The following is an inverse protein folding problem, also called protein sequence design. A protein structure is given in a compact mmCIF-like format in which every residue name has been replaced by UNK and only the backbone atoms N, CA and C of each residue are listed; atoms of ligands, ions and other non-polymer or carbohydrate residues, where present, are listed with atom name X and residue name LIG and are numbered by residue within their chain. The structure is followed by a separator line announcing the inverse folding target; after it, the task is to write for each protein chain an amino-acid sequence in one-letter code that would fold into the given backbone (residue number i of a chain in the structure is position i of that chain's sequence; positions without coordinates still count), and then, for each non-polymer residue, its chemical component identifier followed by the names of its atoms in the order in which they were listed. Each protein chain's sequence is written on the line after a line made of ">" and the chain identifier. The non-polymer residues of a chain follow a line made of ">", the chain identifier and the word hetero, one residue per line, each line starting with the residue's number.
data_IF_055815155895
#
_entry.id   IF_055815155895
#
_cell.length_a   1.000
_cell.length_b   1.000
_cell.length_c   1.000
_cell.angle_alpha   90.00
_cell.angle_beta   90.00
_cell.angle_gamma   90.00
#
_symmetry.space_group_name_H-M   'P 1'
#
loop_
_entity.id
_entity.type
_entity.pdbx_description
1 polymer ?
#
# COMPACT_ATOMS: atom_id res chain seq x y z
N UNK A 1 -4.43 -23.93 17.86
CA UNK A 1 -4.46 -21.89 18.38
C UNK A 1 -4.73 -21.35 16.85
N UNK A 2 -5.44 -20.42 17.26
CA UNK A 2 -5.92 -20.10 15.59
C UNK A 2 -5.06 -18.90 15.03
N UNK A 3 -5.08 -18.50 13.53
CA UNK A 3 -4.09 -17.59 13.18
C UNK A 3 -4.48 -16.13 14.09
N UNK A 4 -3.75 -15.20 14.00
CA UNK A 4 -3.86 -14.02 15.26
C UNK A 4 -3.88 -12.65 14.19
N UNK A 5 -3.86 -13.36 13.02
CA UNK A 5 -3.67 -11.43 11.97
C UNK A 5 -2.88 -12.06 10.99
N UNK A 6 -2.83 -10.99 9.63
CA UNK A 6 -1.77 -10.78 8.65
C UNK A 6 -0.66 -9.83 9.35
N UNK A 7 0.76 -10.36 9.17
CA UNK A 7 1.98 -10.14 9.91
C UNK A 7 2.45 -9.25 8.92
N UNK A 8 2.44 -10.00 7.36
CA UNK A 8 3.11 -8.78 6.70
C UNK A 8 2.65 -9.34 5.17
N UNK A 9 2.60 -9.03 4.75
CA UNK A 9 2.28 -9.22 3.09
C UNK A 9 3.94 -8.61 2.24
N UNK A 10 3.80 -9.89 0.97
CA UNK A 10 5.08 -9.42 0.37
C UNK A 10 4.58 -9.14 -1.08
N UNK A 11 5.13 -7.96 -1.95
CA UNK A 11 5.05 -7.63 -3.25
C UNK A 11 5.80 -8.50 -4.13
N UNK A 12 6.06 -8.59 -4.94
CA UNK A 12 6.46 -8.69 -6.28
C UNK A 12 6.70 -7.43 -7.37
N UNK A 13 8.02 -6.42 -7.28
CA UNK A 13 7.62 -5.62 -8.05
C UNK A 13 8.19 -5.56 -9.35
N UNK A 14 8.40 -4.67 -10.45
CA UNK A 14 8.82 -5.16 -11.94
C UNK A 14 10.32 -4.17 -11.44
N UNK A 15 10.66 -2.96 -10.15
CA UNK A 15 11.70 -1.98 -9.91
C UNK A 15 11.06 -1.88 -8.49
N UNK A 16 12.41 -2.46 -7.80
CA UNK A 16 11.96 -2.44 -6.26
C UNK A 16 12.49 -0.78 -5.84
N UNK A 17 13.52 -0.14 -6.34
CA UNK A 17 13.58 1.18 -6.21
C UNK A 17 12.30 2.45 -6.77
N UNK A 18 11.87 2.05 -8.04
CA UNK A 18 10.82 2.65 -7.79
C UNK A 18 9.83 2.73 -7.10
N UNK A 19 9.43 1.53 -6.73
CA UNK A 19 8.57 1.28 -6.06
C UNK A 19 8.57 1.90 -3.96
N UNK A 20 9.67 1.51 -3.95
CA UNK A 20 10.65 2.04 -2.70
C UNK A 20 10.22 3.39 -2.99
N UNK A 21 10.24 4.36 -3.47
CA UNK A 21 10.49 5.90 -3.66
C UNK A 21 8.52 6.26 -4.27
N UNK A 22 7.87 5.32 -4.48
CA UNK A 22 6.31 5.82 -4.48
C UNK A 22 6.41 5.30 -2.87
N UNK A 23 6.07 4.29 -2.49
CA UNK A 23 5.25 4.06 -1.34
C UNK A 23 5.59 4.94 -0.20
N UNK A 24 7.29 5.21 0.04
CA UNK A 24 7.68 6.35 1.00
C UNK A 24 7.10 7.73 0.50
N UNK A 25 6.69 8.01 -0.60
CA UNK A 25 6.25 9.50 -0.35
C UNK A 25 5.18 9.56 -0.42
N UNK A 26 4.39 8.42 -1.06
CA UNK A 26 3.00 8.18 -0.66
C UNK A 26 2.82 8.24 1.17
N UNK A 27 3.08 6.71 1.86
CA UNK A 27 2.87 6.85 3.18
C UNK A 27 3.86 7.12 4.19
N UNK A 28 5.06 7.50 4.13
CA UNK A 28 5.87 8.20 4.63
C UNK A 28 5.54 8.41 6.03
N UNK A 29 4.40 9.50 5.05
CA UNK A 29 4.43 11.06 5.97
C UNK A 29 2.82 10.29 7.09
N UNK A 30 2.55 8.97 7.04
CA UNK A 30 1.89 7.96 7.31
C UNK A 30 2.16 6.93 8.75
N UNK A 31 3.23 7.13 8.83
CA UNK A 31 4.52 6.58 9.64
C UNK A 31 5.09 4.78 9.10
N UNK A 32 4.72 4.82 7.63
CA UNK A 32 5.44 3.85 6.65
C UNK A 32 6.88 4.13 6.58
N UNK A 33 7.93 3.55 7.72
CA UNK A 33 8.55 3.86 7.53
C UNK A 33 9.74 2.30 6.87
N UNK A 34 10.84 2.40 6.43
CA UNK A 34 11.56 1.26 5.83
C UNK A 34 12.47 0.35 6.97
N UNK A 35 11.95 -0.75 7.79
CA UNK A 35 11.98 -1.32 8.71
C UNK A 35 13.38 -1.99 8.58
N UNK A 36 14.23 -2.72 7.62
CA UNK A 36 14.71 -3.68 7.04
C UNK A 36 15.11 -4.18 5.89
N UNK A 37 16.54 -4.75 5.38
CA UNK A 37 16.83 -4.86 4.21
C UNK A 37 17.29 -6.66 4.28
N UNK A 38 16.83 -7.45 3.73
CA UNK A 38 17.07 -8.91 4.42
C UNK A 38 17.65 -9.67 2.74
N UNK A 39 18.71 -10.46 3.00
CA UNK A 39 18.77 -11.50 1.89
C UNK A 39 17.54 -12.13 1.57
N UNK A 40 17.27 -12.40 0.43
CA UNK A 40 15.91 -13.22 -0.20
C UNK A 40 16.14 -14.48 0.08
N UNK A 41 15.40 -15.56 0.02
CA UNK A 41 15.25 -17.14 0.11
C UNK A 41 15.51 -17.95 -1.14
N UNK A 42 16.19 -16.99 -2.38
CA UNK A 42 16.46 -17.04 -3.93
C UNK A 42 18.09 -16.77 -3.62
N UNK A 43 18.44 -16.13 -2.90
CA UNK A 43 19.99 -15.47 -2.68
C UNK A 43 20.54 -14.96 -3.56
N UNK A 44 19.95 -14.48 -4.33
CA UNK A 44 20.43 -13.27 -5.50
C UNK A 44 19.96 -11.58 -5.27
N UNK A 45 18.51 -11.92 -4.18
CA UNK A 45 18.27 -10.49 -4.00
C UNK A 45 17.95 -10.01 -2.77
N UNK A 46 17.82 -8.74 -2.04
CA UNK A 46 17.66 -8.77 -1.26
C UNK A 46 15.68 -8.27 -1.14
N UNK A 47 14.90 -8.27 -0.46
CA UNK A 47 13.58 -7.69 0.19
C UNK A 47 13.94 -6.57 1.17
N UNK A 48 13.13 -5.78 0.51
CA UNK A 48 13.23 -4.59 1.36
C UNK A 48 11.21 -4.47 2.28
N UNK A 49 11.63 -4.67 3.85
CA UNK A 49 10.27 -4.48 4.50
C UNK A 49 10.07 -2.91 4.77
N UNK A 50 8.59 -2.65 4.72
CA UNK A 50 8.47 -1.40 5.24
C UNK A 50 7.45 -1.95 6.83
N UNK A 51 7.71 -0.91 7.81
CA UNK A 51 6.96 -1.73 8.78
C UNK A 51 5.51 -0.41 9.20
N UNK A 52 4.55 -0.83 9.07
CA UNK A 52 3.19 0.07 9.65
C UNK A 52 2.23 -0.27 10.63
N UNK A 53 2.62 0.36 11.91
CA UNK A 53 1.90 -0.05 13.42
C UNK A 53 3.37 -1.02 13.30
N UNK A 54 2.37 -2.60 13.77
CA UNK A 54 3.20 -4.21 14.02
C UNK A 54 3.10 -4.57 12.79
N UNK A 55 2.77 -3.87 11.94
CA UNK A 55 2.62 -5.49 10.52
C UNK A 55 3.66 -4.78 9.07
N UNK A 56 3.91 -5.22 8.49
CA UNK A 56 4.97 -4.96 7.70
C UNK A 56 4.49 -5.18 5.88
N UNK A 57 4.97 -4.69 5.32
CA UNK A 57 4.65 -4.58 3.98
C UNK A 57 6.37 -4.96 2.80
N UNK A 58 6.47 -5.99 2.45
CA UNK A 58 7.58 -6.67 2.00
C UNK A 58 7.20 -6.20 0.37
N UNK A 59 8.85 -5.55 -0.19
CA UNK A 59 8.94 -4.97 -1.45
C UNK A 59 10.12 -5.96 -2.54
N UNK A 60 9.88 -7.48 -3.13
CA UNK A 60 10.63 -8.02 -3.96
C UNK A 60 10.88 -7.88 -5.51
N UNK A 61 12.26 -7.99 -6.05
CA UNK A 61 12.07 -8.17 -7.49
C UNK A 61 10.89 -9.18 -8.02
N UNK A 62 10.22 -8.85 -9.15
CA UNK A 62 9.77 -9.88 -9.51
C UNK A 62 10.75 -10.68 -10.47
N UNK A 63 10.06 -12.08 -11.05
CA UNK A 63 11.23 -12.47 -12.11
C UNK A 63 10.38 -12.05 -13.57
N UNK A 64 9.43 -11.88 -13.29
CA UNK A 64 9.04 -11.12 -14.58
C UNK A 64 7.11 -10.81 -14.52
N UNK A 65 6.45 -10.71 -15.77
CA UNK A 65 4.82 -10.94 -15.86
C UNK A 65 4.68 -9.13 -15.83
N UNK A 66 3.49 -8.93 -15.59
CA UNK A 66 2.84 -8.04 -15.44
C UNK A 66 1.79 -7.68 -14.59
N UNK A 67 1.45 -7.22 -13.57
CA UNK A 67 0.22 -7.32 -12.76
C UNK A 67 -1.38 -6.69 -13.30
N UNK A 68 -2.31 -7.55 -13.27
CA UNK A 68 -3.28 -6.95 -14.01
C UNK A 68 -4.85 -6.65 -13.19
N UNK A 69 -4.70 -5.78 -13.15
CA UNK A 69 -5.95 -5.40 -12.27
C UNK A 69 -7.35 -5.59 -12.44
N UNK A 70 -7.70 -6.29 -11.50
CA UNK A 70 -9.07 -7.48 -11.74
C UNK A 70 -8.83 -9.05 -12.10
N UNK A 71 -7.59 -9.41 -12.46
CA UNK A 71 -7.25 -10.91 -12.76
C UNK A 71 -7.11 -11.18 -11.47
N UNK A 72 -7.01 -12.54 -11.61
CA UNK A 72 -6.71 -13.41 -10.29
C UNK A 72 -5.11 -13.51 -9.56
N UNK A 73 -5.28 -12.82 -8.41
CA UNK A 73 -4.30 -12.20 -7.63
C UNK A 73 -4.50 -11.38 -6.80
N UNK A 74 -3.64 -10.02 -5.93
CA UNK A 74 -4.17 -9.07 -5.32
C UNK A 74 -4.86 -8.02 -6.18
N UNK A 75 -6.05 -7.75 -5.47
CA UNK A 75 -6.73 -6.30 -6.09
C UNK A 75 -6.64 -5.31 -5.52
N UNK A 76 -6.42 -5.11 -4.30
CA UNK A 76 -5.77 -3.77 -3.68
C UNK A 76 -5.44 -4.53 -1.95
N UNK A 77 -4.53 -2.92 -1.73
CA UNK A 77 -4.12 -3.33 -0.37
C UNK A 77 -4.55 -1.90 0.45
N UNK A 78 -5.45 -1.61 1.16
CA UNK A 78 -6.09 -0.74 2.21
C UNK A 78 -4.98 -0.33 3.23
N UNK A 79 -4.59 0.71 3.73
CA UNK A 79 -3.83 1.37 4.72
C UNK A 79 -4.77 2.42 5.23
N UNK A 80 -5.33 2.05 6.89
CA UNK A 80 -6.00 2.31 7.37
C UNK A 80 -5.64 3.97 8.40
N UNK A 81 -5.83 5.06 8.39
CA UNK A 81 -5.44 6.59 8.71
C UNK A 81 -7.04 6.48 9.47
N UNK A 82 -6.42 7.71 10.47
CA UNK A 82 -6.98 7.80 11.75
C UNK A 82 -8.41 8.97 11.53
N UNK A 83 -7.75 10.26 9.85
CA UNK A 83 -8.48 11.51 9.68
C UNK A 83 -8.98 11.24 8.21
N UNK A 84 -9.65 12.45 7.84
CA UNK A 84 -10.12 12.35 7.03
C UNK A 84 -8.74 13.47 5.77
N UNK A 85 -8.59 13.83 6.70
CA UNK A 85 -7.42 14.67 7.02
C UNK A 85 -5.80 14.13 6.18
N UNK A 86 -6.03 13.31 6.47
CA UNK A 86 -4.96 12.23 6.60
C UNK A 86 -5.18 11.80 5.15
N UNK A 87 -6.10 11.35 4.58
CA UNK A 87 -6.30 10.72 3.15
C UNK A 87 -6.58 11.72 2.60
N UNK A 88 -6.58 13.19 2.64
CA UNK A 88 -6.80 13.94 1.62
C UNK A 88 -5.47 14.82 1.73
N UNK A 89 -4.42 14.89 2.78
CA UNK A 89 -2.84 14.46 2.61
C UNK A 89 -1.96 13.90 1.57
N UNK A 90 -2.42 12.19 1.55
CA UNK A 90 -2.20 10.83 0.83
C UNK A 90 -2.35 11.64 -0.76
N UNK A 91 -3.88 12.34 -0.61
CA UNK A 91 -4.46 12.58 -2.19
C UNK A 91 -3.23 13.91 -2.67
N UNK A 92 -3.29 14.74 -1.99
CA UNK A 92 -2.09 15.93 -2.59
C UNK A 92 -0.43 15.57 -2.79
N UNK A 93 -0.27 13.95 -1.87
CA UNK A 93 0.99 13.41 -2.18
C UNK A 93 0.84 12.95 -3.79
N UNK A 94 -0.41 12.16 -3.84
CA UNK A 94 -0.17 11.14 -5.09
C UNK A 94 -0.31 12.45 -6.36
N UNK A 95 -0.92 13.66 -6.14
CA UNK A 95 -1.16 14.32 -7.64
C UNK A 95 0.80 15.31 -7.75
N UNK A 96 1.17 15.12 -6.40
CA UNK A 96 2.78 15.76 -6.42
C UNK A 96 3.62 15.20 -7.15
N UNK A 97 3.66 13.52 -7.42
CA UNK A 97 4.65 12.88 -7.62
C UNK A 97 3.84 12.49 -8.98
N UNK A 98 2.71 12.92 -9.56
CA UNK A 98 2.09 12.04 -10.77
C UNK A 98 1.88 10.98 -10.97
N UNK A 99 1.21 10.51 -9.27
CA UNK A 99 0.69 8.83 -9.60
C UNK A 99 -0.54 8.92 -10.31
N UNK A 100 -1.04 7.84 -10.87
CA UNK A 100 -2.21 7.24 -11.76
C UNK A 100 -2.96 6.93 -10.45
N UNK A 101 -3.93 8.27 -10.06
CA UNK A 101 -5.41 8.20 -8.79
C UNK A 101 -6.63 7.75 -9.73
N UNK A 102 -6.94 6.65 -9.12
CA UNK A 102 -8.21 5.90 -9.79
C UNK A 102 -9.54 6.22 -9.27
N UNK A 103 -9.47 6.70 -7.99
CA UNK A 103 -10.45 7.59 -7.36
C UNK A 103 -9.89 8.48 -6.31
N UNK A 104 -10.19 9.45 -6.34
CA UNK A 104 -10.11 10.58 -5.56
C UNK A 104 -10.81 10.54 -4.13
N UNK A 105 -10.32 11.21 -3.19
CA UNK A 105 -10.96 11.06 -1.57
C UNK A 105 -12.47 11.17 -1.79
N UNK A 106 -13.08 10.40 -1.25
CA UNK A 106 -14.71 10.19 -1.44
C UNK A 106 -15.36 9.36 -0.64
N UNK A 107 -16.70 9.35 0.09
CA UNK A 107 -17.22 8.59 1.09
C UNK A 107 -17.88 7.73 0.03
N UNK A 108 -17.42 6.14 0.72
CA UNK A 108 -18.26 5.09 0.26
C UNK A 108 -19.77 5.37 -0.01
N UNK A 109 -20.19 4.71 -0.98
CA UNK A 109 -21.70 5.02 -1.17
C UNK A 109 -22.69 3.65 -0.21
N UNK A 110 -22.03 2.90 0.74
CA UNK A 110 -22.58 1.48 0.82
C UNK A 110 -21.64 1.62 2.14
N UNK A 111 -20.79 1.78 2.41
CA UNK A 111 -19.99 1.94 4.04
C UNK A 111 -20.27 3.18 4.29
N UNK A 112 -21.16 3.19 5.43
CA UNK A 112 -21.52 4.83 6.05
C UNK A 112 -19.89 5.34 6.99
N UNK A 113 -19.67 6.65 6.43
CA UNK A 113 -18.52 7.30 7.29
C UNK A 113 -17.20 6.81 6.44
N UNK A 114 -17.15 5.63 5.96
CA UNK A 114 -16.07 5.31 5.03
C UNK A 114 -15.49 6.32 4.04
N UNK A 115 -14.16 6.67 4.22
CA UNK A 115 -13.72 7.83 3.25
C UNK A 115 -12.04 7.71 2.75
N UNK A 116 -12.24 7.57 1.46
CA UNK A 116 -10.69 6.49 0.75
C UNK A 116 -10.35 7.27 -0.31
N UNK A 117 -8.94 7.28 -0.28
CA UNK A 117 -8.48 7.52 -1.45
C UNK A 117 -7.73 5.91 -2.29
N UNK A 118 -8.12 5.78 -3.56
CA UNK A 118 -7.47 4.76 -4.88
C UNK A 118 -6.75 5.57 -5.24
N UNK A 119 -5.44 4.80 -5.58
CA UNK A 119 -4.20 5.26 -6.57
C UNK A 119 -3.46 3.89 -7.02
N UNK A 120 -3.04 3.86 -8.18
CA UNK A 120 -2.16 2.75 -8.74
C UNK A 120 -0.92 3.03 -8.37
N UNK A 121 -0.21 1.96 -7.51
CA UNK A 121 1.55 1.93 -7.64
C UNK A 121 2.08 1.71 -9.23
N UNK A 122 3.46 2.06 -9.27
CA UNK A 122 4.29 1.84 -10.34
C UNK A 122 3.90 0.54 -11.17
N UNK A 123 3.02 -0.67 -10.71
CA UNK A 123 3.41 -1.51 -11.09
C UNK A 123 1.86 -1.84 -11.16
N UNK A 124 1.27 -0.96 -11.00
CA UNK A 124 -0.84 -1.17 -11.26
C UNK A 124 -1.35 -1.93 -10.37
N UNK A 125 -0.84 -2.15 -8.96
CA UNK A 125 -1.63 -2.52 -7.99
C UNK A 125 -2.10 -1.32 -7.37
N UNK A 126 -3.49 -1.50 -6.72
CA UNK A 126 -4.38 -0.52 -6.33
C UNK A 126 -3.49 -0.17 -4.58
N UNK A 127 -3.78 0.70 -4.42
CA UNK A 127 -3.20 0.86 -2.93
C UNK A 127 -4.53 2.10 -2.32
N UNK A 128 -5.53 1.78 -1.25
CA UNK A 128 -5.86 2.21 -1.01
C UNK A 128 -5.79 2.96 0.72
N UNK A 129 -5.82 4.53 0.72
CA UNK A 129 -5.75 4.91 2.31
C UNK A 129 -7.41 5.75 2.64
N UNK A 130 -7.53 5.08 3.58
CA UNK A 130 -8.93 5.06 3.89
C UNK A 130 -9.20 5.42 6.10
N UNK A 131 -9.90 5.90 6.14
CA UNK A 131 -10.89 6.75 7.60
C UNK A 131 -12.17 6.11 7.80
N UNK A 132 -12.08 5.38 8.60
CA UNK A 132 -13.74 5.40 9.13
C UNK A 132 -13.73 5.61 11.14
N UNK A 133 -14.77 6.13 11.04
CA UNK A 133 -15.24 5.62 12.37
C UNK A 133 -14.72 4.28 13.08
N UNK A 134 -13.86 4.30 14.46
CA UNK A 134 -13.54 2.67 14.40
C UNK A 134 -14.55 1.26 15.35
N UNK A 135 -15.47 1.64 14.07
CA UNK A 135 -16.99 0.47 14.33
C UNK A 135 -17.21 -0.32 13.15
N UNK A 136 -16.22 -0.66 12.94
CA UNK A 136 -16.13 -2.30 12.48
C UNK A 136 -17.00 -3.00 13.56
N UNK A 137 -18.09 -3.81 13.40
CA UNK A 137 -18.35 -4.92 14.24
C UNK A 137 -17.67 -6.32 14.84
#
# INVERSE_FOLDING_TARGET
>A
MPARGIQHVDLTVGDVARSIDFYTELLGPLGFDEYGRYPSYRGSEEVVYFRFGHDHLGLRPAEGGEHRYYEVGIEHIAFFVDTREEVDAAYQRCLAIGASVHYPPELDRDIEDYYALFVFDPDGIRVEVACAPLVWP
#
